data_IF_176856723556
#
_entry.id   IF_176856723556
#
_cell.length_a   1.000
_cell.length_b   1.000
_cell.length_c   1.000
_cell.angle_alpha   90.00
_cell.angle_beta   90.00
_cell.angle_gamma   90.00
#
_symmetry.space_group_name_H-M   'P 1'
#
loop_
_entity.id
_entity.type
_entity.pdbx_description
1 polymer ?
#
# COMPACT_ATOMS: atom_id res chain seq x y z
N UNK A 1 45.01 -12.43 -12.23
CA UNK A 1 44.52 -11.38 -11.53
C UNK A 1 43.48 -9.95 -12.18
N UNK A 2 43.32 -9.78 -13.56
CA UNK A 2 42.55 -9.00 -14.58
C UNK A 2 41.22 -9.57 -14.35
N UNK A 3 41.33 -10.74 -14.71
CA UNK A 3 39.61 -11.50 -14.57
C UNK A 3 39.34 -11.18 -13.53
N UNK A 4 39.71 -11.75 -12.61
CA UNK A 4 38.75 -11.93 -11.20
C UNK A 4 38.65 -10.30 -10.76
N UNK A 5 39.67 -9.39 -11.12
CA UNK A 5 38.82 -8.08 -10.29
C UNK A 5 37.33 -8.01 -11.72
N UNK A 6 37.51 -8.24 -12.82
CA UNK A 6 36.62 -7.85 -13.79
C UNK A 6 35.38 -8.69 -13.05
N UNK A 7 35.60 -9.98 -12.81
CA UNK A 7 34.37 -10.74 -12.24
C UNK A 7 34.10 -10.03 -10.88
N UNK A 8 34.95 -9.61 -10.23
CA UNK A 8 34.45 -8.36 -8.92
C UNK A 8 33.38 -7.27 -9.06
N UNK A 9 34.20 -6.90 -9.91
CA UNK A 9 33.23 -5.40 -10.32
C UNK A 9 31.91 -5.95 -10.73
N UNK A 10 31.69 -6.95 -11.89
CA UNK A 10 30.84 -7.53 -12.49
C UNK A 10 29.41 -7.46 -11.39
N UNK A 11 30.18 -8.28 -10.44
CA UNK A 11 29.36 -8.85 -9.76
C UNK A 11 28.76 -7.89 -8.70
N UNK A 12 29.63 -6.87 -8.26
CA UNK A 12 29.04 -5.49 -7.40
C UNK A 12 28.41 -4.65 -8.28
N UNK A 13 28.29 -4.12 -9.69
CA UNK A 13 27.51 -3.91 -10.40
C UNK A 13 26.00 -5.07 -9.85
N UNK A 14 25.63 -5.92 -10.31
CA UNK A 14 24.79 -6.80 -10.49
C UNK A 14 23.67 -6.89 -8.93
N UNK A 15 24.56 -6.64 -7.52
CA UNK A 15 24.22 -5.95 -6.66
C UNK A 15 23.47 -5.32 -5.79
N UNK A 16 23.89 -4.22 -6.83
CA UNK A 16 23.40 -2.59 -7.06
C UNK A 16 22.07 -3.03 -7.86
N UNK A 17 21.72 -3.64 -8.62
CA UNK A 17 20.73 -3.44 -9.90
C UNK A 17 19.46 -4.03 -8.88
N UNK A 18 19.98 -5.01 -8.31
CA UNK A 18 18.86 -6.00 -6.92
C UNK A 18 17.88 -5.12 -6.69
N UNK A 19 18.29 -4.16 -5.66
CA UNK A 19 17.94 -3.13 -5.04
C UNK A 19 17.27 -2.07 -5.66
N UNK A 20 17.29 -1.61 -6.77
CA UNK A 20 16.58 -0.63 -7.99
C UNK A 20 15.01 -0.94 -8.11
N UNK A 21 14.70 -2.02 -7.98
CA UNK A 21 13.59 -1.96 -8.52
C UNK A 21 12.44 -2.26 -6.83
N UNK A 22 12.06 -0.85 -6.75
CA UNK A 22 10.99 -0.31 -6.18
C UNK A 22 9.80 -1.42 -6.06
N UNK A 23 8.95 -1.67 -5.35
CA UNK A 23 7.87 -2.54 -5.82
C UNK A 23 6.65 -1.94 -6.03
N UNK A 24 6.04 -1.60 -6.98
CA UNK A 24 4.94 -1.01 -7.13
C UNK A 24 3.56 -1.21 -6.24
N UNK A 25 3.46 0.41 -5.91
CA UNK A 25 2.67 0.59 -5.05
C UNK A 25 0.97 -1.21 -5.15
N UNK A 26 0.69 -1.95 -3.84
CA UNK A 26 0.27 -3.26 -4.07
C UNK A 26 -1.25 -2.71 -4.46
N UNK A 27 -1.73 -3.35 -5.21
CA UNK A 27 -3.31 -3.27 -5.58
C UNK A 27 -4.50 -4.14 -5.49
N UNK A 28 -4.90 -4.38 -5.14
CA UNK A 28 -6.33 -5.17 -5.50
C UNK A 28 -7.69 -4.98 -6.59
N UNK A 29 -8.01 -6.25 -7.12
CA UNK A 29 -9.03 -6.00 -7.51
C UNK A 29 -10.20 -5.94 -7.30
N UNK A 30 -11.45 -4.97 -7.98
CA UNK A 30 -12.63 -4.80 -6.58
C UNK A 30 -13.65 -5.96 -7.11
N UNK A 31 -13.69 -6.86 -7.47
CA UNK A 31 -13.82 -8.46 -7.49
C UNK A 31 -13.53 -9.06 -6.11
N UNK A 32 -11.95 -8.76 -6.07
CA UNK A 32 -11.56 -9.84 -5.24
C UNK A 32 -11.59 -9.02 -3.77
N UNK A 33 -11.49 -7.52 -3.52
CA UNK A 33 -11.85 -6.79 -2.47
C UNK A 33 -13.50 -7.03 -2.01
N UNK A 34 -14.38 -7.25 -2.57
CA UNK A 34 -16.16 -7.74 -2.17
C UNK A 34 -15.97 -9.32 -1.80
N UNK A 35 -15.37 -10.26 -2.37
CA UNK A 35 -15.59 -11.61 -2.15
C UNK A 35 -15.01 -11.69 -0.54
N UNK A 36 -14.01 -10.62 0.24
CA UNK A 36 -13.42 -10.78 1.28
C UNK A 36 -13.70 -9.45 2.22
N UNK A 37 -14.95 -8.57 2.21
CA UNK A 37 -15.27 -7.39 2.02
C UNK A 37 -15.14 -7.37 3.60
N UNK A 38 -15.40 -8.79 4.77
CA UNK A 38 -14.84 -8.44 6.19
C UNK A 38 -13.82 -8.76 6.30
N UNK A 39 -12.90 -9.07 5.95
CA UNK A 39 -11.14 -9.28 6.22
C UNK A 39 -10.56 -8.31 5.99
N UNK A 40 -10.71 -7.29 5.12
CA UNK A 40 -10.23 -5.89 5.15
C UNK A 40 -10.90 -4.79 6.26
N UNK A 41 -9.74 -4.08 6.57
CA UNK A 41 -10.32 -2.58 7.07
C UNK A 41 -9.79 -1.33 5.83
N UNK A 42 -10.82 -0.65 5.60
CA UNK A 42 -11.41 -0.15 4.00
C UNK A 42 -11.14 1.76 4.59
N UNK A 43 -10.15 2.12 4.17
CA UNK A 43 -10.08 3.22 4.54
C UNK A 43 -9.43 4.41 3.04
N UNK A 44 -11.14 5.20 3.78
CA UNK A 44 -11.48 6.18 3.05
C UNK A 44 -10.25 7.54 3.13
N UNK A 45 -9.77 7.68 1.96
CA UNK A 45 -8.47 9.32 1.64
C UNK A 45 -9.36 10.23 0.71
N UNK A 46 -10.15 10.24 0.52
CA UNK A 46 -10.84 10.86 -0.37
C UNK A 46 -11.49 12.31 0.19
N UNK A 47 -10.98 13.71 -0.33
CA UNK A 47 -11.36 14.73 -0.16
C UNK A 47 -12.06 15.63 -0.83
N UNK A 48 -12.41 16.89 0.16
CA UNK A 48 -12.94 17.75 -0.97
C UNK A 48 -14.25 17.44 -1.23
N UNK A 49 -15.09 17.46 -2.69
CA UNK A 49 -15.67 17.44 -3.60
C UNK A 49 -15.86 15.94 -3.98
N UNK A 50 -14.65 15.05 -3.95
CA UNK A 50 -14.49 13.45 -4.21
C UNK A 50 -15.59 13.09 -3.12
N UNK A 51 -15.35 13.57 -2.10
CA UNK A 51 -16.00 12.75 -0.66
C UNK A 51 -17.25 13.60 -0.54
N UNK A 52 -17.70 14.63 -0.13
CA UNK A 52 -18.86 15.38 -0.24
C UNK A 52 -19.90 15.08 -1.27
N UNK A 53 -19.45 15.48 -2.44
CA UNK A 53 -20.34 14.98 -3.77
C UNK A 53 -20.74 13.47 -4.27
N UNK A 54 -20.21 12.32 -3.66
CA UNK A 54 -20.24 11.01 -3.75
C UNK A 54 -21.65 10.58 -2.98
N UNK A 55 -22.72 9.77 -3.85
CA UNK A 55 -23.36 9.20 -3.84
C UNK A 55 -23.29 7.80 -2.66
N UNK A 56 -22.55 7.38 -3.63
CA UNK A 56 -22.18 6.11 -3.12
C UNK A 56 -20.46 5.84 -2.17
N UNK A 57 -20.46 5.07 -0.68
CA UNK A 57 -19.00 5.10 -0.31
C UNK A 57 -18.96 3.58 -0.16
N UNK A 58 -17.84 3.02 -0.47
CA UNK A 58 -17.14 1.80 0.18
C UNK A 58 -18.34 0.79 1.32
N UNK A 59 -18.71 -0.03 1.71
CA UNK A 59 -19.65 -0.02 3.05
C UNK A 59 -18.44 -0.44 3.78
N UNK A 60 -18.84 0.02 5.49
CA UNK A 60 -17.25 -0.42 6.40
C UNK A 60 -16.18 0.76 6.33
N UNK A 61 -16.15 1.46 5.14
CA UNK A 61 -15.04 1.92 5.32
C UNK A 61 -15.12 3.03 5.91
N UNK A 62 -13.82 3.16 6.71
CA UNK A 62 -13.03 4.58 7.84
C UNK A 62 -12.68 5.59 6.88
N UNK A 63 -12.57 7.00 7.70
CA UNK A 63 -11.98 7.89 7.28
C UNK A 63 -11.21 8.62 8.77
N UNK A 64 -9.51 8.69 8.37
CA UNK A 64 -8.60 9.01 9.41
C UNK A 64 -8.73 9.78 9.32
N UNK A 65 -8.92 10.60 11.05
CA UNK A 65 -8.72 12.09 11.21
C UNK A 65 -7.03 12.16 11.21
N UNK A 66 -6.41 13.27 10.60
CA UNK A 66 -5.00 13.03 10.72
C UNK A 66 -4.62 12.14 10.12
N UNK A 67 -3.16 11.89 10.88
CA UNK A 67 -1.96 11.17 10.23
C UNK A 67 -3.10 9.59 10.22
N UNK A 68 -2.33 9.05 9.62
CA UNK A 68 -3.36 7.57 9.05
C UNK A 68 -2.35 6.92 10.13
N UNK A 69 -0.66 6.92 10.89
CA UNK A 69 -0.41 5.80 11.59
C UNK A 69 -1.07 6.02 13.06
N UNK A 70 -1.15 7.61 13.13
CA UNK A 70 -1.60 7.55 14.80
C UNK A 70 -2.88 6.98 14.64
N UNK A 71 -3.64 7.53 13.84
CA UNK A 71 -4.69 6.77 13.19
C UNK A 71 -4.85 5.80 13.49
N UNK A 72 -4.36 4.31 12.79
CA UNK A 72 -4.66 3.22 13.02
C UNK A 72 -3.92 2.64 14.49
N UNK A 73 -3.38 3.31 15.37
CA UNK A 73 -2.79 3.09 16.78
C UNK A 73 -3.91 3.27 17.47
N UNK A 74 -4.39 4.75 17.14
CA UNK A 74 -5.75 5.45 18.00
C UNK A 74 -6.91 4.08 17.91
N UNK A 75 -6.97 3.12 16.55
CA UNK A 75 -8.22 2.33 16.43
C UNK A 75 -7.59 0.65 17.00
N UNK A 76 -5.98 1.02 17.50
CA UNK A 76 -5.53 -0.44 18.06
C UNK A 76 -5.62 -1.47 16.71
N UNK A 77 -5.11 -1.20 15.41
CA UNK A 77 -4.45 -2.12 14.22
C UNK A 77 -3.67 -2.50 14.72
N UNK A 78 -3.96 -4.30 14.24
CA UNK A 78 -2.82 -5.40 14.14
C UNK A 78 -2.00 -4.70 13.00
N UNK A 79 -0.71 -4.85 13.46
CA UNK A 79 0.44 -5.02 12.36
C UNK A 79 0.21 -5.74 11.12
N UNK A 80 -0.20 -6.49 11.27
CA UNK A 80 -0.55 -8.13 10.03
C UNK A 80 -2.21 -7.26 9.48
N UNK A 81 -2.83 -6.33 10.14
CA UNK A 81 -4.03 -6.29 9.66
C UNK A 81 -3.93 -5.94 8.01
N UNK A 82 -5.06 -6.73 7.31
CA UNK A 82 -5.18 -6.51 5.83
C UNK A 82 -6.15 -4.79 5.82
N UNK A 83 -5.17 -3.98 5.20
CA UNK A 83 -5.73 -2.67 4.82
C UNK A 83 -5.81 -2.06 3.22
N UNK A 84 -6.57 -1.82 3.40
CA UNK A 84 -6.95 -1.23 1.67
C UNK A 84 -7.61 0.25 2.12
N UNK A 85 -6.60 1.10 1.27
CA UNK A 85 -6.70 2.35 1.02
C UNK A 85 -7.36 2.47 -0.31
N UNK A 86 -8.16 3.90 -0.80
CA UNK A 86 -9.03 4.23 -1.88
C UNK A 86 -8.93 5.73 -1.61
N UNK A 87 -8.86 6.38 -2.65
CA UNK A 87 -9.14 7.59 -2.60
C UNK A 87 -10.16 8.13 -4.20
N UNK A 88 -9.97 8.92 -5.04
CA UNK A 88 -11.34 9.45 -5.95
C UNK A 88 -10.82 8.91 -7.54
#
# INVERSE_FOLDING_TARGET
MKAIKLAGFILMILAFVATAFAEGVQRIDKDALKENMGSYIIVDFRTGSDWKGSEFKILGAVRPKGNIVDFAKSKGWAKDAKIVFYCA
#
